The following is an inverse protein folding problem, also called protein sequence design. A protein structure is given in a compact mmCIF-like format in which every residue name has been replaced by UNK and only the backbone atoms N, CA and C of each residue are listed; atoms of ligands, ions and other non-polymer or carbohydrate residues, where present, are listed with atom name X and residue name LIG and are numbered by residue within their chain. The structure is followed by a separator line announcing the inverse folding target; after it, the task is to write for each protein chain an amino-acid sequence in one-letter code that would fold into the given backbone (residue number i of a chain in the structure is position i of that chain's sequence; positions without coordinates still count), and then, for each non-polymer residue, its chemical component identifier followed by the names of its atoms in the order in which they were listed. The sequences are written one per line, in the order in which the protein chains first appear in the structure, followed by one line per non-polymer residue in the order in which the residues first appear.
data_IF_508286622331
#
_entry.id   IF_508286622331
#
_cell.length_a   1.000
_cell.length_b   1.000
_cell.length_c   1.000
_cell.angle_alpha   90.00
_cell.angle_beta   90.00
_cell.angle_gamma   90.00
#
_symmetry.space_group_name_H-M   'P 1'
#
loop_
_entity.id
_entity.type
_entity.pdbx_description
1 polymer ?
#
# COMPACT_ATOMS: atom_id res chain seq x y z
N UNK A 1 -30.94 3.23 -35.19
CA UNK A 1 -29.98 2.09 -34.45
C UNK A 1 -29.57 3.80 -33.14
N UNK A 2 -30.23 3.08 -31.92
CA UNK A 2 -30.35 3.91 -30.71
C UNK A 2 -28.53 3.48 -29.87
N UNK A 3 -28.15 4.21 -29.94
CA UNK A 3 -26.96 3.95 -28.93
C UNK A 3 -27.75 4.08 -27.20
N UNK A 4 -27.75 2.42 -27.32
CA UNK A 4 -27.50 2.21 -25.82
C UNK A 4 -27.07 2.78 -24.80
N UNK A 5 -27.45 3.69 -23.46
CA UNK A 5 -26.58 4.38 -22.22
C UNK A 5 -26.50 2.91 -21.94
N UNK A 6 -24.92 2.60 -21.74
CA UNK A 6 -24.38 1.91 -21.06
C UNK A 6 -24.22 2.60 -19.55
N UNK A 7 -25.42 2.50 -18.42
CA UNK A 7 -25.88 2.66 -17.18
C UNK A 7 -24.55 2.08 -16.27
N UNK A 8 -23.68 2.45 -16.19
CA UNK A 8 -22.46 2.05 -15.22
C UNK A 8 -22.89 2.78 -13.75
N UNK A 9 -23.00 1.82 -12.39
CA UNK A 9 -22.71 2.72 -11.26
C UNK A 9 -21.19 1.96 -10.64
N UNK A 10 -20.81 3.10 -9.91
CA UNK A 10 -19.39 2.80 -9.48
C UNK A 10 -19.15 3.18 -7.66
N UNK A 11 -19.52 2.87 -7.15
CA UNK A 11 -19.20 3.06 -5.75
C UNK A 11 -17.62 2.91 -5.21
N UNK A 12 -17.04 3.74 -4.94
CA UNK A 12 -15.64 3.78 -4.14
C UNK A 12 -15.73 4.33 -2.82
N UNK A 13 -15.39 3.76 -2.08
CA UNK A 13 -15.25 4.30 -0.79
C UNK A 13 -13.30 3.69 0.02
N UNK A 14 -12.94 5.19 0.30
CA UNK A 14 -11.49 4.99 1.21
C UNK A 14 -11.74 5.44 2.38
N UNK A 15 -10.76 4.69 3.32
CA UNK A 15 -10.40 5.87 4.49
C UNK A 15 -8.83 5.41 5.11
N UNK A 16 -8.17 6.52 5.09
CA UNK A 16 -6.32 6.32 5.87
C UNK A 16 -6.66 6.72 7.16
N UNK A 17 -6.50 6.47 8.11
CA UNK A 17 -6.14 6.33 9.39
C UNK A 17 -4.50 6.40 9.83
N UNK A 18 -4.26 7.29 10.42
CA UNK A 18 -2.87 7.68 10.85
C UNK A 18 -2.48 7.83 12.59
N UNK A 19 -1.33 7.18 13.27
CA UNK A 19 -1.98 7.46 14.75
C UNK A 19 -0.10 7.36 14.80
N UNK A 20 0.56 8.52 15.44
CA UNK A 20 2.09 8.69 15.63
C UNK A 20 1.65 8.73 17.84
N UNK A 21 2.65 7.73 18.44
CA UNK A 21 2.93 8.19 19.95
C UNK A 21 4.09 7.35 20.35
N UNK A 22 4.77 7.35 21.79
CA UNK A 22 5.90 7.23 21.70
C UNK A 22 6.35 6.58 21.48
N UNK A 23 7.34 6.99 20.06
CA UNK A 23 8.66 6.01 19.87
C UNK A 23 7.77 4.90 18.65
N UNK A 24 6.44 5.26 18.34
CA UNK A 24 5.42 4.00 17.40
C UNK A 24 4.71 4.90 16.76
N UNK A 25 4.31 4.14 15.56
CA UNK A 25 3.38 4.50 14.52
C UNK A 25 2.52 3.26 13.60
N UNK A 26 1.09 3.91 13.80
CA UNK A 26 0.22 3.04 13.26
C UNK A 26 -0.77 4.11 11.99
N UNK A 27 -0.31 3.18 11.21
CA UNK A 27 -0.90 3.34 9.63
C UNK A 27 -2.05 2.52 9.06
N UNK A 28 -3.86 2.78 8.92
CA UNK A 28 -4.22 1.36 8.49
C UNK A 28 -5.18 2.37 7.44
N UNK A 29 -4.70 1.77 6.48
CA UNK A 29 -5.34 2.12 4.89
C UNK A 29 -6.58 0.50 4.78
N UNK A 30 -8.09 1.65 4.40
CA UNK A 30 -9.42 0.59 3.86
C UNK A 30 -9.75 1.18 2.50
N UNK A 31 -10.14 0.29 1.60
CA UNK A 31 -10.40 0.77 0.41
C UNK A 31 -11.32 0.04 -0.11
N UNK A 32 -12.18 0.05 -0.65
CA UNK A 32 -13.57 -0.73 -1.40
C UNK A 32 -14.06 -0.11 -1.98
N UNK A 33 -14.21 -0.92 -3.43
CA UNK A 33 -14.74 -0.56 -4.92
C UNK A 33 -15.77 -1.54 -5.17
N UNK A 34 -16.68 -0.74 -5.71
CA UNK A 34 -17.73 -1.63 -6.20
C UNK A 34 -17.94 -0.81 -8.08
N UNK A 35 -17.79 -1.96 -8.82
CA UNK A 35 -18.95 -1.35 -10.00
C UNK A 35 -19.57 -2.61 -10.94
N UNK A 36 -21.31 -2.06 -11.14
CA UNK A 36 -21.90 -2.85 -11.65
C UNK A 36 -21.87 -2.08 -13.16
N UNK A 37 -22.08 -3.16 -13.86
CA UNK A 37 -22.24 -3.29 -15.34
C UNK A 37 -23.62 -3.54 -16.04
N UNK A 38 -24.56 -3.16 -16.74
CA UNK A 38 -25.85 -4.20 -17.01
C UNK A 38 -26.09 -5.20 -17.97
N UNK A 39 -24.12 -5.36 -18.50
CA UNK A 39 -23.97 -6.35 -19.51
C UNK A 39 -22.61 -7.44 -18.33
N UNK A 40 -22.91 -7.79 -16.70
CA UNK A 40 -21.89 -8.83 -16.27
C UNK A 40 -20.78 -8.44 -15.74
N UNK A 41 -20.09 -7.24 -16.02
CA UNK A 41 -18.94 -7.24 -15.08
C UNK A 41 -19.31 -6.24 -13.53
N UNK A 42 -19.12 -7.23 -12.43
CA UNK A 42 -19.54 -6.63 -11.10
C UNK A 42 -17.93 -6.79 -10.83
N UNK A 43 -17.64 -5.66 -10.43
CA UNK A 43 -16.36 -5.27 -9.59
C UNK A 43 -16.44 -5.20 -8.55
N UNK A 44 -15.86 -6.18 -7.35
CA UNK A 44 -16.45 -6.07 -6.13
C UNK A 44 -14.95 -6.13 -4.88
N UNK A 45 -14.09 -5.50 -4.71
CA UNK A 45 -12.76 -5.26 -4.60
C UNK A 45 -12.90 -4.75 -2.71
N UNK A 46 -11.99 -5.47 -1.79
CA UNK A 46 -12.56 -5.03 -0.78
C UNK A 46 -10.53 -5.20 -0.46
N UNK A 47 -9.76 -3.84 -0.39
CA UNK A 47 -8.45 -3.87 0.35
C UNK A 47 -8.70 -3.66 1.46
N UNK A 48 -7.73 -4.22 2.83
CA UNK A 48 -7.25 -3.64 4.07
C UNK A 48 -5.64 -3.64 4.11
N UNK A 49 -5.23 -2.48 4.51
CA UNK A 49 -3.60 -2.51 5.03
C UNK A 49 -3.28 -2.17 5.97
N UNK A 50 -2.59 -2.53 6.66
CA UNK A 50 -2.58 -2.55 8.04
C UNK A 50 -0.73 -2.16 8.37
N UNK A 51 -0.32 -1.14 9.06
CA UNK A 51 1.24 -0.96 9.14
C UNK A 51 1.57 -0.47 10.65
N UNK A 52 1.98 -1.25 11.62
CA UNK A 52 3.03 -0.86 12.65
C UNK A 52 4.30 -0.52 12.45
N UNK A 53 4.57 0.71 12.87
CA UNK A 53 6.13 1.01 13.30
C UNK A 53 6.41 1.25 14.24
N UNK A 54 7.76 0.63 14.94
CA UNK A 54 8.61 0.92 16.19
C UNK A 54 9.72 1.60 15.68
N UNK A 55 10.25 2.46 16.36
CA UNK A 55 10.95 3.64 16.31
C UNK A 55 12.01 3.48 17.28
N UNK A 56 13.08 3.35 17.20
CA UNK A 56 14.15 2.77 18.41
C UNK A 56 15.19 4.02 18.58
N UNK A 57 14.90 4.45 19.62
CA UNK A 57 15.27 5.61 20.93
C UNK A 57 16.75 6.03 20.26
N UNK A 58 16.98 7.27 19.97
CA UNK A 58 18.33 7.79 20.03
C UNK A 58 19.10 7.03 18.55
N UNK A 59 18.24 6.46 17.44
CA UNK A 59 18.92 5.76 15.87
C UNK A 59 17.99 6.27 15.18
N UNK A 60 18.30 6.22 13.98
CA UNK A 60 17.57 6.16 12.30
C UNK A 60 17.04 5.01 12.39
N UNK A 61 17.18 3.82 13.05
CA UNK A 61 16.19 2.34 12.92
C UNK A 61 15.02 2.42 13.00
N UNK A 62 13.97 1.96 12.40
CA UNK A 62 12.88 1.15 13.17
C UNK A 62 12.53 0.00 12.60
N UNK A 63 11.64 -0.61 13.35
CA UNK A 63 11.24 -2.05 12.79
C UNK A 63 9.89 -1.55 12.33
N UNK A 64 9.53 -2.46 11.13
CA UNK A 64 8.01 -2.57 10.91
C UNK A 64 7.21 -3.73 10.97
N UNK A 65 6.48 -3.94 11.06
CA UNK A 65 5.07 -5.25 10.74
C UNK A 65 3.88 -4.32 10.19
N UNK A 66 3.83 -4.94 9.11
CA UNK A 66 2.37 -4.45 7.92
C UNK A 66 1.40 -6.25 8.01
N UNK A 67 0.21 -5.82 7.51
CA UNK A 67 -0.57 -7.06 6.90
C UNK A 67 -1.28 -6.86 5.70
N UNK A 68 -2.26 -7.13 4.97
CA UNK A 68 -2.41 -6.59 4.25
C UNK A 68 -3.68 -8.04 3.81
N UNK A 69 -5.12 -7.23 3.69
CA UNK A 69 -5.85 -8.17 3.05
C UNK A 69 -6.69 -8.09 1.86
N UNK A 70 -6.69 -8.50 1.01
CA UNK A 70 -7.04 -8.43 -0.36
C UNK A 70 -8.64 -9.39 -0.78
N UNK A 71 -9.79 -8.62 -0.88
CA UNK A 71 -10.83 -9.47 -1.64
C UNK A 71 -10.85 -8.58 -2.99
N UNK A 72 -10.82 -9.91 -4.23
CA UNK A 72 -11.25 -9.02 -5.56
C UNK A 72 -11.87 -10.36 -5.95
N UNK A 73 -13.23 -9.84 -6.48
CA UNK A 73 -14.03 -11.13 -7.05
C UNK A 73 -13.77 -11.39 -8.93
N UNK A 74 -12.65 -10.75 -9.05
CA UNK A 74 -12.48 -11.04 -10.70
C UNK A 74 -11.25 -11.15 -10.79
N UNK A 75 -10.28 -11.53 -9.63
CA UNK A 75 -8.74 -12.55 -9.56
C UNK A 75 -8.93 -13.55 -9.52
N UNK A 76 -8.23 -14.75 -9.74
CA UNK A 76 -8.32 -16.18 -9.90
C UNK A 76 -8.43 -16.65 -8.21
N UNK A 77 -7.80 -15.90 -7.23
CA UNK A 77 -8.20 -16.21 -6.21
C UNK A 77 -9.22 -15.31 -5.38
N UNK A 78 -10.02 -15.97 -4.21
CA UNK A 78 -11.05 -15.30 -3.80
C UNK A 78 -10.71 -14.25 -2.36
N UNK A 79 -9.31 -14.96 -2.16
CA UNK A 79 -9.06 -13.82 -1.35
C UNK A 79 -7.29 -14.12 -0.80
N UNK A 80 -6.65 -13.36 -0.81
CA UNK A 80 -4.96 -12.76 -0.33
C UNK A 80 -4.69 -12.59 0.90
N UNK A 81 -4.09 -12.69 1.72
CA UNK A 81 -3.41 -12.30 2.76
C UNK A 81 -1.85 -12.35 2.93
N UNK A 82 -1.20 -11.28 3.11
CA UNK A 82 0.33 -10.76 2.83
C UNK A 82 0.24 -10.22 4.53
N UNK A 83 1.90 -10.51 4.74
CA UNK A 83 2.05 -10.08 6.36
C UNK A 83 3.51 -9.55 5.50
N UNK A 84 3.88 -8.55 6.33
CA UNK A 84 5.47 -8.45 6.11
C UNK A 84 6.21 -8.10 7.36
N UNK A 85 7.02 -7.84 7.09
CA UNK A 85 7.99 -7.42 8.90
C UNK A 85 9.22 -7.21 8.15
N UNK A 86 10.22 -6.00 8.72
CA UNK A 86 11.80 -5.91 8.32
C UNK A 86 11.81 -4.48 9.05
N UNK A 87 13.32 -3.69 8.92
CA UNK A 87 14.06 -2.95 9.24
C UNK A 87 13.96 -1.81 8.18
N UNK A 88 13.58 -0.75 8.71
CA UNK A 88 13.96 0.53 7.68
C UNK A 88 15.44 1.51 8.43
N UNK A 89 16.01 2.16 8.03
CA UNK A 89 16.80 3.54 8.24
C UNK A 89 16.44 4.50 7.40
N UNK A 90 16.44 5.58 8.41
CA UNK A 90 16.55 7.27 8.01
C UNK A 90 17.79 7.62 7.01
N UNK A 91 18.14 7.69 6.33
CA UNK A 91 19.13 7.77 5.47
C UNK A 91 19.43 9.74 5.90
N UNK A 92 18.37 9.78 5.37
CA UNK A 92 18.25 11.27 5.80
C UNK A 92 16.98 12.15 6.19
N UNK A 93 17.06 13.08 7.56
CA UNK A 93 15.77 13.46 8.11
C UNK A 93 16.10 14.76 8.63
N UNK A 94 15.31 15.81 7.93
CA UNK A 94 15.53 16.90 8.39
C UNK A 94 14.12 17.62 8.03
N UNK A 95 14.12 19.08 8.46
CA UNK A 95 12.38 19.92 8.72
C UNK A 95 11.94 19.42 6.91
N UNK A 96 12.59 19.77 5.75
CA UNK A 96 11.93 19.60 4.58
C UNK A 96 11.92 17.99 4.10
N UNK A 97 12.93 17.13 4.06
CA UNK A 97 13.25 15.95 3.75
C UNK A 97 13.28 14.99 4.27
N UNK A 98 12.89 13.63 3.80
CA UNK A 98 12.58 12.00 4.79
C UNK A 98 13.49 11.65 3.46
N UNK A 99 14.46 10.65 3.68
CA UNK A 99 14.79 9.81 3.13
C UNK A 99 14.91 8.56 3.85
N UNK A 100 13.92 7.10 3.38
CA UNK A 100 14.56 6.19 4.16
C UNK A 100 14.37 5.11 3.31
N UNK A 101 15.20 3.88 2.98
CA UNK A 101 15.85 2.48 2.79
C UNK A 101 14.60 1.87 3.91
N UNK A 102 14.28 0.88 3.37
CA UNK A 102 13.88 -0.29 3.85
C UNK A 102 14.62 -1.87 3.46
N UNK A 103 14.74 -3.00 4.18
CA UNK A 103 14.94 -4.41 4.09
C UNK A 103 13.45 -4.71 4.89
N UNK A 104 13.41 -6.10 4.27
CA UNK A 104 12.16 -7.20 5.02
C UNK A 104 12.05 -8.60 4.07
N UNK A 105 11.09 -8.97 4.70
CA UNK A 105 10.27 -9.92 4.52
C UNK A 105 8.72 -10.18 4.06
N UNK A 106 8.48 -11.02 2.85
CA UNK A 106 6.81 -10.44 2.95
C UNK A 106 6.44 -12.30 2.75
N UNK A 107 5.50 -12.73 3.58
CA UNK A 107 4.72 -14.04 3.21
C UNK A 107 3.31 -13.86 2.77
N UNK A 108 2.97 -14.39 1.58
CA UNK A 108 1.73 -14.03 1.04
C UNK A 108 1.33 -15.70 0.68
N UNK A 109 -0.40 -15.91 0.67
CA UNK A 109 -1.18 -16.75 1.05
C UNK A 109 -2.62 -16.47 -0.06
N UNK A 110 -2.41 -17.04 -0.46
CA UNK A 110 -3.64 -16.77 -1.79
C UNK A 110 -4.78 -18.01 -0.99
N UNK A 111 -5.65 -18.05 -1.63
CA UNK A 111 -7.03 -18.72 -0.45
C UNK A 111 -8.09 -18.39 -2.51
N UNK A 112 -8.54 -20.12 -2.58
CA UNK A 112 -9.46 -20.09 -3.73
C UNK A 112 -8.75 -20.22 -5.09
N UNK A 113 -7.94 -20.89 -5.13
CA UNK A 113 -6.96 -20.60 -6.65
C UNK A 113 -7.16 -22.10 -6.89
N UNK A 114 -7.90 -22.47 -8.44
CA UNK A 114 -8.13 -23.43 -8.84
C UNK A 114 -7.08 -24.45 -9.27
N UNK A 115 -6.66 -25.66 -8.68
CA UNK A 115 -5.86 -26.54 -9.37
C UNK A 115 -3.95 -26.35 -8.79
N UNK A 116 -3.96 -25.24 -7.25
CA UNK A 116 -2.58 -25.09 -7.16
C UNK A 116 -2.48 -25.16 -5.74
N UNK A 117 -1.75 -26.20 -5.14
CA UNK A 117 -1.45 -26.07 -3.60
C UNK A 117 -1.50 -24.49 -2.87
N UNK A 118 -2.44 -24.06 -1.85
CA UNK A 118 -2.22 -22.92 -1.28
C UNK A 118 -0.87 -22.63 -0.41
N UNK A 119 0.52 -22.41 -0.99
CA UNK A 119 1.49 -22.27 -0.75
C UNK A 119 1.57 -21.30 -0.10
N UNK A 120 2.52 -21.11 0.83
CA UNK A 120 3.36 -19.49 1.01
C UNK A 120 4.08 -19.33 0.22
N UNK A 121 4.36 -17.84 -0.19
CA UNK A 121 5.05 -17.32 -1.15
C UNK A 121 6.10 -16.63 -0.35
N UNK A 122 7.14 -16.91 0.37
CA UNK A 122 8.04 -16.11 1.06
C UNK A 122 9.05 -15.26 -0.21
N UNK A 123 8.93 -14.18 -0.32
CA UNK A 123 9.62 -12.80 -0.79
C UNK A 123 10.49 -11.95 -0.10
N UNK A 124 11.26 -11.21 -0.50
CA UNK A 124 12.12 -10.09 -0.09
C UNK A 124 11.63 -8.83 -0.62
N UNK A 125 11.68 -7.59 0.70
CA UNK A 125 11.32 -6.61 -0.49
C UNK A 125 12.61 -5.43 0.59
N UNK A 126 13.04 -4.93 -0.85
CA UNK A 126 14.02 -3.56 -0.63
C UNK A 126 13.16 -2.57 -0.98
N UNK A 127 13.37 -1.38 -0.33
CA UNK A 127 12.07 0.19 -0.83
C UNK A 127 13.20 1.27 -0.53
N UNK A 128 12.68 2.36 -1.44
CA UNK A 128 13.25 3.47 -0.85
C UNK A 128 12.03 4.05 -0.63
N UNK A 129 11.63 5.19 0.50
CA UNK A 129 10.82 6.35 0.42
C UNK A 129 11.30 7.47 0.65
N UNK A 130 10.61 8.58 -0.39
CA UNK A 130 11.14 9.82 -0.41
C UNK A 130 10.26 11.05 0.25
N UNK A 131 10.22 11.36 1.10
CA UNK A 131 9.15 12.60 1.54
C UNK A 131 9.87 13.99 1.83
N UNK A 132 9.03 14.46 0.99
CA UNK A 132 10.25 16.14 0.33
C UNK A 132 8.90 16.98 0.72
N UNK A 133 8.90 17.80 1.84
CA UNK A 133 8.35 19.27 1.58
C UNK A 133 8.57 20.35 0.52
N UNK A 134 8.07 20.83 -0.42
CA UNK A 134 8.67 21.72 -1.49
C UNK A 134 8.81 22.60 -1.22
N UNK A 135 6.95 23.29 -0.69
CA UNK A 135 6.56 24.32 -0.09
C UNK A 135 6.22 24.19 1.08
N UNK A 136 5.29 25.50 2.00
CA UNK A 136 4.50 25.15 3.23
C UNK A 136 3.13 24.79 2.93
N UNK A 137 2.62 24.67 1.87
CA UNK A 137 1.16 23.69 1.17
C UNK A 137 1.72 22.48 0.66
N UNK A 138 2.64 22.19 -0.34
CA UNK A 138 2.98 21.29 -1.26
C UNK A 138 3.95 20.07 -0.33
N UNK A 139 3.77 18.91 -0.35
CA UNK A 139 3.96 17.70 -0.21
C UNK A 139 4.24 16.71 -0.84
N UNK A 140 6.03 16.27 -1.57
CA UNK A 140 5.58 14.95 -2.33
C UNK A 140 5.94 13.76 -1.52
N UNK A 141 5.35 12.89 -1.55
CA UNK A 141 5.97 11.04 -1.01
C UNK A 141 5.85 10.36 -1.94
N UNK A 142 7.17 9.56 -2.51
CA UNK A 142 7.66 8.70 -3.67
C UNK A 142 7.73 7.83 -2.66
N UNK A 143 7.32 6.31 -2.77
CA UNK A 143 7.90 5.31 -2.46
C UNK A 143 7.93 3.99 -3.59
N UNK A 144 9.20 3.48 -3.66
CA UNK A 144 9.56 2.26 -4.61
C UNK A 144 10.02 0.88 -3.97
N UNK A 145 9.69 0.08 -3.94
CA UNK A 145 9.53 -0.93 -3.41
C UNK A 145 10.49 -1.88 -4.64
N UNK A 146 11.41 -2.96 -4.15
CA UNK A 146 11.72 -4.14 -5.17
C UNK A 146 11.59 -5.44 -4.28
N UNK A 147 10.95 -6.07 -5.13
CA UNK A 147 10.24 -7.60 -4.43
C UNK A 147 10.58 -8.69 -5.21
N UNK A 148 11.76 -9.59 -5.24
CA UNK A 148 12.10 -10.63 -5.81
C UNK A 148 11.70 -11.74 -4.59
N UNK A 149 11.14 -12.48 -5.78
CA UNK A 149 10.66 -13.91 -4.53
C UNK A 149 12.23 -14.50 -4.54
N UNK A 150 11.82 -15.78 -3.30
CA UNK A 150 12.87 -16.21 -2.95
C UNK A 150 12.79 -17.59 -3.59
N UNK A 151 11.69 -18.13 -4.53
CA UNK A 151 11.63 -19.85 -5.57
C UNK A 151 12.39 -19.11 -6.63
N UNK A 152 12.43 -18.02 -7.03
CA UNK A 152 13.30 -17.59 -8.41
C UNK A 152 13.46 -16.13 -8.36
N UNK A 153 15.18 -16.01 -8.29
CA UNK A 153 15.47 -14.13 -8.08
C UNK A 153 15.03 -13.67 -8.96
N UNK A 154 15.10 -14.06 -10.39
CA UNK A 154 14.82 -13.62 -11.70
C UNK A 154 13.08 -13.00 -11.67
N UNK A 155 12.13 -14.14 -11.15
CA UNK A 155 11.06 -13.01 -10.90
C UNK A 155 10.87 -12.47 -9.74
N UNK A 156 10.61 -11.17 -9.71
CA UNK A 156 10.74 -10.01 -8.91
C UNK A 156 9.21 -8.88 -9.57
N UNK A 157 8.61 -8.43 -8.62
CA UNK A 157 7.89 -7.22 -8.79
C UNK A 157 8.42 -5.79 -8.33
N UNK A 158 7.93 -5.15 -8.87
CA UNK A 158 8.22 -3.70 -8.94
C UNK A 158 7.22 -2.80 -8.28
N UNK A 159 6.62 -1.99 -7.17
CA UNK A 159 5.97 -0.90 -6.83
C UNK A 159 6.33 0.07 -6.55
N UNK A 160 6.02 0.81 -7.42
CA UNK A 160 6.08 2.33 -6.83
C UNK A 160 5.37 3.14 -6.66
N UNK A 161 4.62 4.29 -6.23
CA UNK A 161 3.45 5.04 -5.80
C UNK A 161 4.21 6.50 -5.39
N UNK A 162 3.36 7.46 -5.82
CA UNK A 162 3.75 9.06 -5.25
C UNK A 162 2.64 9.53 -6.02
N UNK A 163 2.84 10.26 -4.61
CA UNK A 163 1.27 11.38 -3.72
C UNK A 163 2.15 12.47 -3.74
N UNK A 164 1.05 13.43 -4.46
CA UNK A 164 1.26 14.79 -4.09
C UNK A 164 0.29 15.27 -2.80
N UNK A 165 0.61 16.13 -1.56
CA UNK A 165 -0.46 16.16 -0.85
C UNK A 165 -0.10 17.81 -0.77
N UNK A 166 -1.37 18.46 -1.34
CA UNK A 166 -1.70 20.17 -1.25
C UNK A 166 -2.45 20.40 -0.14
N UNK A 167 -2.02 21.71 0.87
CA UNK A 167 -2.58 21.96 1.86
C UNK A 167 -3.66 23.34 1.13
N UNK A 168 -4.50 23.46 1.18
CA UNK A 168 -4.97 24.57 0.37
C UNK A 168 -5.26 25.44 1.62
N UNK A 169 -6.00 25.05 2.86
CA UNK A 169 -6.01 25.93 4.03
C UNK A 169 -6.12 25.09 5.05
N UNK A 170 -6.01 25.72 6.38
CA UNK A 170 -6.06 24.92 7.23
C UNK A 170 -7.14 23.59 7.97
N UNK A 171 -7.93 23.90 6.95
CA UNK A 171 -9.30 23.10 7.11
C UNK A 171 -9.28 21.89 6.10
N UNK A 172 -8.64 22.42 4.57
CA UNK A 172 -9.00 21.39 3.33
C UNK A 172 -7.35 21.23 3.12
N UNK A 173 -7.07 20.09 3.07
CA UNK A 173 -5.95 18.69 2.64
C UNK A 173 -6.97 17.95 1.35
N UNK A 174 -5.80 18.11 0.17
CA UNK A 174 -6.36 17.87 -1.09
C UNK A 174 -5.11 16.56 -1.82
N UNK A 175 -5.33 15.34 -1.32
CA UNK A 175 -4.28 14.21 -1.56
C UNK A 175 -4.51 13.75 -3.00
N UNK A 176 -3.67 13.67 -4.05
CA UNK A 176 -3.41 12.87 -5.39
C UNK A 176 -2.44 11.40 -5.28
N UNK A 177 -3.16 10.50 -5.45
CA UNK A 177 -2.43 9.16 -5.45
C UNK A 177 -2.27 8.76 -7.13
#
# INVERSE_FOLDING_TARGET
QGDAEQISNQLRFGTLASYRWKGKALEVDLKYERRRDEQENVTNRLLFDGTHEWFFNATRWSHYLGGKIEYDQLRDFDRRFETNTGFAYSVLKNRSSHVRLKAGATVAREIGVEGEENGLAPDSTYGVSVNQKVTGAHKISTTVDYIPQWSDLRDYEVRSEAKLKVVLDEELDLQFQ
#
